data_IF_921375483836
#
_entry.id   IF_921375483836
#
_cell.length_a   1.000
_cell.length_b   1.000
_cell.length_c   1.000
_cell.angle_alpha   90.00
_cell.angle_beta   90.00
_cell.angle_gamma   90.00
#
_symmetry.space_group_name_H-M   'P 1'
#
loop_
_entity.id
_entity.type
_entity.pdbx_description
1 polymer ?
#
# COMPACT_ATOMS: atom_id res chain seq x y z
N UNK A 1 -55.65 -15.50 -26.50
CA UNK A 1 -55.20 -15.43 -27.79
C UNK A 1 -53.38 -15.60 -27.43
N UNK A 2 -52.65 -16.29 -27.01
CA UNK A 2 -51.08 -15.97 -26.91
C UNK A 2 -50.31 -16.18 -28.28
N UNK A 3 -49.76 -14.79 -28.57
CA UNK A 3 -48.90 -14.85 -29.86
C UNK A 3 -47.68 -15.45 -29.33
N UNK A 4 -47.65 -16.65 -30.36
CA UNK A 4 -46.52 -17.38 -30.73
C UNK A 4 -45.22 -16.75 -31.57
N UNK A 5 -44.35 -15.99 -30.55
CA UNK A 5 -43.16 -15.74 -31.08
C UNK A 5 -42.75 -16.60 -32.38
N UNK A 6 -43.26 -16.24 -33.38
CA UNK A 6 -42.02 -17.26 -34.77
C UNK A 6 -40.57 -17.53 -34.19
N UNK A 7 -39.78 -18.41 -34.74
CA UNK A 7 -38.34 -18.84 -34.54
C UNK A 7 -37.46 -17.66 -35.71
N UNK A 8 -38.03 -17.09 -36.45
CA UNK A 8 -37.22 -15.61 -36.81
C UNK A 8 -37.48 -14.68 -35.73
N UNK A 9 -38.44 -14.28 -34.98
CA UNK A 9 -38.16 -13.31 -34.32
C UNK A 9 -37.48 -13.25 -33.25
N UNK A 10 -37.19 -15.34 -33.00
CA UNK A 10 -36.61 -15.34 -31.63
C UNK A 10 -34.66 -15.19 -31.94
N UNK A 11 -34.76 -15.66 -33.60
CA UNK A 11 -33.17 -15.34 -34.03
C UNK A 11 -32.98 -13.87 -34.15
N UNK A 12 -34.03 -12.82 -34.34
CA UNK A 12 -33.56 -11.59 -34.58
C UNK A 12 -33.36 -10.53 -33.18
N UNK A 13 -34.53 -11.37 -32.42
CA UNK A 13 -33.76 -11.04 -31.02
C UNK A 13 -32.22 -11.27 -30.38
N UNK A 14 -32.05 -12.45 -30.34
CA UNK A 14 -30.71 -12.81 -30.07
C UNK A 14 -29.56 -12.10 -31.09
N UNK A 15 -29.46 -11.84 -32.10
CA UNK A 15 -28.98 -11.33 -32.77
C UNK A 15 -28.56 -9.90 -32.38
N UNK A 16 -29.59 -8.75 -32.01
CA UNK A 16 -29.76 -7.73 -30.91
C UNK A 16 -28.79 -7.80 -30.21
N UNK A 17 -29.02 -8.79 -28.73
CA UNK A 17 -28.56 -9.30 -27.72
C UNK A 17 -27.36 -8.98 -27.81
N UNK A 18 -26.94 -10.38 -28.69
CA UNK A 18 -25.37 -10.46 -29.17
C UNK A 18 -24.49 -8.88 -29.82
N UNK A 19 -25.24 -8.06 -30.48
CA UNK A 19 -24.97 -7.13 -30.59
C UNK A 19 -24.92 -5.99 -29.40
N UNK A 20 -25.58 -6.07 -29.08
CA UNK A 20 -25.90 -5.18 -28.15
C UNK A 20 -24.83 -5.24 -26.70
N UNK A 21 -24.30 -6.61 -26.43
CA UNK A 21 -23.74 -6.95 -25.60
C UNK A 21 -22.18 -6.25 -25.77
N UNK A 22 -21.67 -6.54 -27.57
CA UNK A 22 -20.35 -6.55 -28.13
C UNK A 22 -20.41 -4.85 -28.17
N UNK A 23 -21.30 -4.16 -28.00
CA UNK A 23 -20.80 -3.12 -28.23
C UNK A 23 -20.91 -2.15 -27.01
N UNK A 24 -21.46 -2.94 -25.57
CA UNK A 24 -21.23 -2.14 -24.51
C UNK A 24 -20.07 -2.38 -24.06
N UNK A 25 -19.82 -3.97 -24.06
CA UNK A 25 -18.34 -4.18 -23.58
C UNK A 25 -17.11 -3.81 -24.69
N UNK A 26 -17.23 -2.67 -25.67
CA UNK A 26 -16.40 -2.34 -26.32
C UNK A 26 -16.16 -0.79 -25.95
N UNK A 27 -17.53 -0.35 -25.61
CA UNK A 27 -17.25 0.81 -25.11
C UNK A 27 -16.41 0.96 -23.67
N UNK A 28 -16.99 -0.15 -22.92
CA UNK A 28 -16.19 -0.23 -21.58
C UNK A 28 -14.88 -0.63 -21.77
N UNK A 29 -14.43 -1.25 -22.67
CA UNK A 29 -12.79 -0.58 -23.09
C UNK A 29 -12.15 0.39 -23.49
N UNK A 30 -12.87 1.13 -23.89
CA UNK A 30 -12.08 2.32 -24.54
C UNK A 30 -12.04 3.24 -23.65
N UNK A 31 -13.66 2.79 -22.45
CA UNK A 31 -13.65 4.42 -21.73
C UNK A 31 -12.70 3.78 -20.51
N UNK A 32 -12.17 2.57 -19.93
CA UNK A 32 -10.68 2.69 -19.20
C UNK A 32 -9.94 3.04 -19.64
N UNK A 33 -9.72 2.37 -20.93
CA UNK A 33 -8.44 2.83 -21.66
C UNK A 33 -8.48 4.17 -21.55
N UNK A 34 -9.19 4.85 -21.62
CA UNK A 34 -9.12 6.65 -21.94
C UNK A 34 -9.13 6.78 -20.36
N UNK A 35 -9.69 6.37 -19.46
CA UNK A 35 -9.59 6.58 -17.89
C UNK A 35 -8.05 6.63 -17.74
N UNK A 36 -7.06 5.43 -17.91
CA UNK A 36 -6.13 4.80 -17.45
C UNK A 36 -5.38 5.79 -17.92
N UNK A 37 -5.32 6.28 -19.30
CA UNK A 37 -4.35 7.60 -20.26
C UNK A 37 -4.55 8.81 -19.06
N UNK A 38 -5.71 9.32 -18.91
CA UNK A 38 -6.18 10.58 -18.08
C UNK A 38 -4.71 10.36 -16.72
N UNK A 39 -5.62 9.25 -16.46
CA UNK A 39 -4.81 9.31 -14.95
C UNK A 39 -3.36 8.80 -15.37
N UNK A 40 -2.71 8.02 -16.02
CA UNK A 40 -1.30 8.15 -16.46
C UNK A 40 -0.51 9.71 -16.77
N UNK A 41 -1.68 10.52 -17.96
CA UNK A 41 -1.04 12.06 -17.58
C UNK A 41 -1.10 13.18 -16.41
N UNK A 42 -2.45 12.57 -16.07
CA UNK A 42 -2.27 13.53 -14.29
C UNK A 42 -1.08 12.89 -13.61
N UNK A 43 -0.64 11.99 -13.30
CA UNK A 43 0.30 11.05 -12.34
C UNK A 43 1.55 12.20 -13.19
N UNK A 44 1.67 11.95 -14.15
CA UNK A 44 3.06 12.48 -14.58
C UNK A 44 3.00 14.08 -14.67
N UNK A 45 1.79 14.83 -14.81
CA UNK A 45 1.38 16.05 -14.20
C UNK A 45 2.03 16.79 -12.95
N UNK A 46 1.25 15.67 -12.15
CA UNK A 46 1.49 16.01 -10.74
C UNK A 46 3.56 15.86 -10.44
N UNK A 47 3.66 14.68 -10.60
CA UNK A 47 5.22 14.31 -10.58
C UNK A 47 6.12 15.47 -10.70
N UNK A 48 5.82 16.22 -12.30
CA UNK A 48 6.22 17.50 -12.76
C UNK A 48 6.69 18.32 -12.12
N UNK A 49 4.81 18.85 -11.33
CA UNK A 49 4.49 19.46 -10.27
C UNK A 49 5.73 19.56 -9.40
N UNK A 50 5.69 18.84 -8.74
CA UNK A 50 6.27 18.64 -7.45
C UNK A 50 7.71 18.20 -7.26
N UNK A 51 8.12 17.89 -8.70
CA UNK A 51 10.34 18.08 -8.80
C UNK A 51 10.43 19.55 -9.19
N UNK A 52 9.34 20.25 -9.95
CA UNK A 52 9.60 21.92 -9.93
C UNK A 52 9.89 22.29 -8.54
N UNK A 53 8.58 22.48 -7.92
CA UNK A 53 8.96 23.15 -6.49
C UNK A 53 7.75 21.94 -5.45
N UNK A 54 8.51 21.27 -4.56
CA UNK A 54 8.26 19.85 -3.68
C UNK A 54 7.51 21.11 -2.64
N UNK A 55 7.39 22.77 -2.41
CA UNK A 55 7.06 23.35 -1.12
C UNK A 55 6.21 24.15 -1.42
N UNK A 56 5.78 24.23 -2.80
CA UNK A 56 4.47 24.91 -3.08
C UNK A 56 3.57 24.01 -3.21
N UNK A 57 4.15 22.79 -3.95
CA UNK A 57 2.98 21.84 -4.34
C UNK A 57 2.60 21.28 -3.17
N UNK A 58 3.33 20.65 -1.80
CA UNK A 58 2.95 20.35 -0.47
C UNK A 58 1.71 21.39 -0.58
N UNK A 59 1.96 22.68 -0.36
CA UNK A 59 1.40 23.93 0.47
C UNK A 59 0.20 23.99 -0.18
N UNK A 60 0.08 23.55 -1.55
CA UNK A 60 -1.72 23.05 -2.11
C UNK A 60 -2.46 22.12 -1.80
N UNK A 61 -1.58 21.08 -1.27
CA UNK A 61 -1.55 20.10 -1.09
C UNK A 61 -2.71 19.41 0.47
N UNK A 62 -1.77 20.11 1.68
CA UNK A 62 -2.07 20.35 3.01
C UNK A 62 -3.04 21.63 3.37
N UNK A 63 -2.47 22.95 2.21
CA UNK A 63 -3.93 23.97 2.27
C UNK A 63 -5.30 23.88 2.18
N UNK A 64 -6.17 23.09 3.28
CA UNK A 64 -7.31 23.11 3.03
C UNK A 64 -7.76 24.70 3.31
N UNK A 65 -8.83 25.31 2.06
CA UNK A 65 -9.42 26.37 2.53
C UNK A 65 -10.18 26.53 3.85
N UNK A 66 -9.32 27.33 4.38
CA UNK A 66 -9.87 27.74 5.66
C UNK A 66 -11.08 28.06 5.71
N UNK A 67 -12.13 27.33 6.05
CA UNK A 67 -13.55 27.48 5.97
C UNK A 67 -14.37 27.27 7.10
N UNK A 68 -14.83 28.86 7.48
CA UNK A 68 -15.56 28.83 9.00
C UNK A 68 -14.99 30.04 9.32
N UNK A 69 -16.06 31.12 9.86
CA UNK A 69 -15.66 32.23 10.94
C UNK A 69 -15.75 31.77 12.06
N UNK A 70 -15.04 31.83 12.84
CA UNK A 70 -15.76 31.65 14.30
C UNK A 70 -15.73 32.88 15.16
N UNK A 71 -17.19 32.83 15.50
CA UNK A 71 -17.34 34.76 16.06
C UNK A 71 -16.94 34.77 17.06
N UNK A 72 -16.07 33.75 17.98
CA UNK A 72 -15.48 33.67 19.51
C UNK A 72 -14.19 34.28 19.23
N UNK A 73 -13.52 34.88 20.26
CA UNK A 73 -12.51 36.11 20.48
C UNK A 73 -11.74 35.10 20.54
N UNK A 74 -10.50 35.67 20.15
CA UNK A 74 -8.61 34.81 20.22
C UNK A 74 -8.76 34.16 21.62
N UNK A 75 -9.19 34.77 22.53
CA UNK A 75 -8.48 35.04 23.74
C UNK A 75 -9.87 33.42 24.81
N UNK A 76 -10.61 33.62 23.93
CA UNK A 76 -12.06 32.56 24.87
C UNK A 76 -11.21 31.08 23.95
N UNK A 77 -10.98 31.11 23.06
CA UNK A 77 -10.57 30.17 22.16
C UNK A 77 -9.34 29.32 22.79
N UNK A 78 -8.01 30.20 22.69
CA UNK A 78 -7.34 29.97 23.50
C UNK A 78 -7.26 29.70 24.69
N UNK A 79 -8.17 30.25 25.79
CA UNK A 79 -8.17 29.67 26.96
C UNK A 79 -8.99 28.09 26.93
N UNK A 80 -10.06 28.51 25.22
CA UNK A 80 -10.95 26.64 25.84
C UNK A 80 -9.63 25.45 25.60
N UNK A 81 -8.64 25.93 24.65
CA UNK A 81 -7.61 25.21 24.10
C UNK A 81 -6.48 24.44 25.08
N UNK A 82 -6.48 25.64 25.96
CA UNK A 82 -5.73 25.43 27.19
C UNK A 82 -6.36 24.82 28.30
N UNK A 83 -7.74 24.83 28.49
CA UNK A 83 -8.43 23.89 29.06
C UNK A 83 -8.94 22.28 28.85
N UNK A 84 -8.88 22.28 27.96
CA UNK A 84 -9.73 21.36 27.11
C UNK A 84 -8.49 20.02 26.88
N UNK A 85 -6.89 20.85 26.08
CA UNK A 85 -5.40 20.06 25.83
C UNK A 85 -4.53 19.92 27.21
N UNK A 86 -4.35 21.43 28.12
CA UNK A 86 -3.12 21.22 28.78
C UNK A 86 -3.75 20.40 29.97
N UNK A 87 -2.35 19.42 30.05
CA UNK A 87 -2.81 18.18 31.15
C UNK A 87 -2.03 19.45 32.51
N UNK A 88 -2.48 19.55 33.54
CA UNK A 88 -2.54 19.85 34.71
C UNK A 88 -1.16 19.43 35.50
N UNK A 89 -1.05 17.96 35.25
CA UNK A 89 -0.09 17.26 36.06
C UNK A 89 1.11 16.82 34.92
N UNK A 90 1.16 17.30 33.70
CA UNK A 90 2.38 17.23 32.82
C UNK A 90 3.50 17.14 33.26
N UNK A 91 3.57 18.06 34.20
CA UNK A 91 4.94 18.06 35.13
C UNK A 91 5.27 17.26 35.86
N UNK A 92 4.18 16.25 36.50
CA UNK A 92 4.22 15.64 37.91
C UNK A 92 4.92 14.67 37.17
N UNK A 93 6.12 13.99 38.10
CA UNK A 93 5.83 12.64 37.37
C UNK A 93 5.17 11.45 37.17
N UNK A 94 5.11 10.46 36.63
CA UNK A 94 4.33 9.28 36.52
C UNK A 94 4.54 8.80 37.39
N UNK A 95 4.02 8.22 38.20
CA UNK A 95 3.98 7.27 39.41
C UNK A 95 4.39 5.87 39.29
N UNK A 96 5.54 4.97 39.64
CA UNK A 96 5.71 3.93 39.03
C UNK A 96 4.64 2.88 39.53
N UNK A 97 3.96 2.75 38.32
CA UNK A 97 3.09 1.60 38.09
C UNK A 97 3.13 0.50 38.76
N UNK A 98 2.99 -0.30 39.63
CA UNK A 98 3.39 -1.33 40.06
C UNK A 98 2.87 -2.73 39.80
N UNK A 99 2.17 -2.16 38.61
CA UNK A 99 1.76 -3.93 37.70
C UNK A 99 2.51 -3.94 36.77
N UNK A 100 3.39 -3.17 36.16
CA UNK A 100 4.94 -2.69 35.21
C UNK A 100 5.89 -3.77 35.59
N UNK A 101 6.03 -4.81 35.56
CA UNK A 101 6.95 -6.03 35.51
C UNK A 101 8.06 -6.10 34.77
N UNK A 102 8.62 -4.90 33.95
CA UNK A 102 9.83 -5.49 33.49
C UNK A 102 10.33 -6.64 33.59
N UNK A 103 10.02 -7.24 32.08
CA UNK A 103 10.67 -8.59 31.77
C UNK A 103 12.24 -8.60 31.93
N UNK A 104 12.62 -9.45 32.77
CA UNK A 104 14.16 -9.93 32.78
C UNK A 104 14.89 -9.99 31.65
N UNK A 105 15.90 -9.05 31.53
CA UNK A 105 16.84 -9.34 30.70
C UNK A 105 16.74 -10.49 29.63
N UNK A 106 16.89 -10.63 28.17
CA UNK A 106 16.98 -12.06 27.48
C UNK A 106 18.00 -13.00 27.71
N UNK A 107 17.96 -14.02 28.52
CA UNK A 107 18.90 -14.67 29.11
C UNK A 107 19.54 -15.63 27.37
N UNK A 108 18.80 -15.78 26.28
CA UNK A 108 19.75 -15.61 25.26
C UNK A 108 20.30 -14.97 24.06
N UNK A 109 21.06 -14.98 23.86
CA UNK A 109 21.69 -13.77 22.62
C UNK A 109 20.85 -14.31 21.65
N UNK A 110 21.01 -12.84 20.61
CA UNK A 110 19.91 -13.24 19.37
C UNK A 110 21.42 -13.81 18.92
N UNK A 111 20.66 -14.65 17.36
CA UNK A 111 21.59 -15.74 16.60
C UNK A 111 21.77 -14.55 15.80
N UNK A 112 23.53 -13.66 15.19
CA UNK A 112 23.81 -13.12 14.12
C UNK A 112 24.47 -13.76 13.51
N UNK A 113 24.46 -15.20 13.45
CA UNK A 113 24.45 -16.23 12.52
C UNK A 113 23.77 -15.59 10.73
N UNK A 114 24.32 -15.97 9.06
CA UNK A 114 23.80 -15.61 8.52
C UNK A 114 22.42 -16.61 8.15
N UNK A 115 21.46 -16.40 7.60
CA UNK A 115 20.43 -17.46 7.50
C UNK A 115 20.76 -18.84 7.08
N UNK A 116 20.23 -19.58 7.04
CA UNK A 116 20.16 -21.53 6.71
C UNK A 116 19.63 -21.23 5.72
N UNK A 117 19.92 -22.16 4.61
CA UNK A 117 19.47 -22.41 3.35
C UNK A 117 17.65 -23.07 3.58
N UNK A 118 17.54 -23.87 4.69
CA UNK A 118 16.25 -24.26 5.03
C UNK A 118 14.86 -23.29 5.76
N UNK A 119 15.94 -22.71 6.38
CA UNK A 119 14.96 -21.29 6.73
C UNK A 119 14.65 -20.29 5.46
N UNK A 120 15.28 -20.16 4.81
CA UNK A 120 15.13 -19.56 3.49
C UNK A 120 13.94 -20.35 2.56
N UNK A 121 14.42 -21.67 2.80
CA UNK A 121 12.87 -22.46 2.02
C UNK A 121 12.04 -22.16 2.87
N UNK A 122 11.84 -22.19 3.93
CA UNK A 122 10.63 -22.42 4.85
C UNK A 122 9.85 -20.89 4.76
N UNK A 123 10.80 -20.02 4.61
CA UNK A 123 10.17 -18.35 4.17
C UNK A 123 9.55 -18.40 2.62
N UNK A 124 10.12 -19.01 1.71
CA UNK A 124 9.90 -18.72 0.23
C UNK A 124 8.73 -19.47 0.31
N UNK A 125 8.53 -20.83 1.20
CA UNK A 125 7.30 -21.61 0.76
C UNK A 125 6.20 -21.23 1.46
N UNK A 126 6.22 -20.47 2.37
CA UNK A 126 5.30 -19.69 3.54
C UNK A 126 4.55 -18.11 2.31
N UNK A 127 5.12 -17.70 2.08
CA UNK A 127 4.23 -16.77 0.98
C UNK A 127 3.88 -17.15 -0.55
N UNK A 128 2.86 -16.18 -0.97
CA UNK A 128 2.28 -16.87 -2.09
C UNK A 128 2.92 -16.72 -3.08
N UNK A 129 2.96 -18.00 -4.08
CA UNK A 129 3.59 -17.92 -5.34
C UNK A 129 3.71 -16.81 -6.63
N UNK A 130 1.98 -16.26 -6.34
CA UNK A 130 2.52 -14.68 -7.47
C UNK A 130 3.00 -14.02 -6.71
N UNK A 131 3.49 -13.89 -5.61
CA UNK A 131 4.07 -12.40 -4.87
C UNK A 131 4.86 -11.90 -5.37
N UNK A 132 5.55 -10.98 -5.95
CA UNK A 132 7.22 -10.33 -6.43
C UNK A 132 7.55 -9.36 -5.40
N UNK A 133 7.99 -9.83 -4.55
CA UNK A 133 8.81 -8.63 -3.92
C UNK A 133 9.91 -7.55 -4.19
N UNK A 134 10.32 -7.15 -4.40
CA UNK A 134 11.76 -5.96 -4.73
C UNK A 134 11.72 -5.00 -6.13
N UNK A 135 11.94 -4.74 -6.72
CA UNK A 135 12.07 -3.79 -7.81
C UNK A 135 12.59 -5.17 -8.88
N UNK A 136 12.70 -6.29 -9.26
CA UNK A 136 12.95 -7.16 -10.02
C UNK A 136 12.04 -7.73 -10.30
N UNK A 137 10.92 -7.06 -9.49
CA UNK A 137 8.95 -8.12 -9.85
C UNK A 137 9.75 -9.19 -10.09
N UNK A 138 10.22 -10.89 -10.10
CA UNK A 138 10.78 -11.73 -9.78
C UNK A 138 9.68 -12.55 -8.62
N UNK A 139 8.50 -13.54 -9.76
CA UNK A 139 7.38 -14.36 -8.20
C UNK A 139 8.39 -15.31 -7.50
N UNK A 140 7.77 -15.30 -6.16
CA UNK A 140 8.42 -16.44 -5.40
C UNK A 140 8.07 -17.96 -5.92
N UNK A 141 7.33 -17.88 -7.69
CA UNK A 141 7.30 -18.89 -7.89
C UNK A 141 8.26 -19.88 -8.84
N UNK A 142 9.21 -18.77 -8.63
CA UNK A 142 10.66 -19.19 -9.10
C UNK A 142 10.97 -20.15 -8.33
N UNK A 143 11.56 -19.36 -7.50
CA UNK A 143 11.92 -19.40 -6.33
C UNK A 143 11.71 -21.50 -5.48
N UNK A 144 10.33 -21.07 -5.97
CA UNK A 144 9.86 -22.41 -5.44
C UNK A 144 10.00 -23.47 -6.11
N UNK A 145 9.64 -23.62 -7.44
CA UNK A 145 10.10 -24.65 -8.42
C UNK A 145 11.23 -25.12 -9.11
N UNK A 146 12.66 -23.56 -9.14
CA UNK A 146 13.53 -24.11 -9.20
C UNK A 146 15.02 -24.26 -8.47
N UNK A 147 15.07 -25.33 -7.53
CA UNK A 147 15.80 -25.22 -6.44
C UNK A 147 17.17 -24.79 -6.73
N UNK A 148 18.32 -24.79 -7.68
CA UNK A 148 19.40 -24.26 -8.13
C UNK A 148 19.37 -22.82 -7.90
N UNK A 149 17.83 -22.21 -8.43
CA UNK A 149 18.01 -21.07 -8.88
C UNK A 149 17.19 -20.35 -6.93
N UNK A 150 17.47 -20.74 -6.24
CA UNK A 150 16.72 -20.37 -4.51
C UNK A 150 18.51 -20.35 -4.13
N UNK A 151 18.95 -21.72 -4.09
CA UNK A 151 20.17 -22.22 -3.46
C UNK A 151 21.19 -20.61 -4.34
N UNK A 152 21.17 -20.33 -5.68
CA UNK A 152 22.09 -19.07 -5.65
C UNK A 152 21.75 -18.24 -4.55
N UNK A 153 20.02 -17.38 -4.84
CA UNK A 153 20.11 -16.47 -4.04
C UNK A 153 20.69 -16.37 -2.23
N UNK A 154 20.91 -18.25 -2.02
CA UNK A 154 20.84 -18.24 -0.62
C UNK A 154 22.65 -17.54 -0.64
N UNK A 155 23.67 -17.67 -1.67
CA UNK A 155 24.68 -17.70 -1.53
C UNK A 155 25.00 -16.61 -1.89
N UNK A 156 23.93 -15.65 -2.74
CA UNK A 156 23.80 -14.04 -2.18
C UNK A 156 23.32 -13.54 -0.80
N UNK A 157 22.59 -13.83 -0.79
CA UNK A 157 22.25 -13.29 1.11
C UNK A 157 23.34 -13.47 1.96
N UNK A 158 24.05 -15.06 1.64
CA UNK A 158 24.87 -14.86 2.98
C UNK A 158 26.03 -14.37 2.78
N UNK A 159 26.31 -14.36 0.96
CA UNK A 159 27.37 -12.97 0.93
C UNK A 159 27.78 -12.11 1.23
N UNK A 160 26.16 -11.22 0.81
CA UNK A 160 25.75 -9.90 1.41
C UNK A 160 25.68 -9.78 2.98
N UNK A 161 25.23 -10.77 3.82
CA UNK A 161 25.49 -11.01 4.84
C UNK A 161 26.85 -10.90 5.81
N UNK A 162 27.55 -11.32 5.20
CA UNK A 162 29.24 -11.28 5.67
C UNK A 162 30.27 -10.24 4.83
N UNK A 163 29.24 -9.25 3.75
CA UNK A 163 30.12 -8.02 3.99
C UNK A 163 29.63 -7.22 4.29
N UNK A 164 28.71 -7.11 5.12
CA UNK A 164 27.48 -5.98 6.17
C UNK A 164 29.07 -5.69 6.72
N UNK A 165 29.35 -4.01 6.51
CA UNK A 165 30.25 -3.33 7.31
C UNK A 165 29.59 -2.99 8.52
N UNK A 166 29.10 -3.89 9.46
CA UNK A 166 28.43 -2.71 10.83
C UNK A 166 29.58 -2.00 11.53
N UNK A 167 29.24 -0.56 10.98
CA UNK A 167 29.89 0.68 11.67
C UNK A 167 29.30 0.48 12.92
N UNK A 168 30.60 0.10 13.80
CA UNK A 168 30.45 -0.14 15.21
C UNK A 168 30.15 1.50 15.29
#
# INVERSE_FOLDING_TARGET
MSSLITPFRLAVIHILLLLGTKTKTQHSALSRAESARKKRRQKRKNQERFHRDPFQFARQLFQQPKSGTLAVSREDLEAHLKKSYSDTNRELPLEETAVLIWPAAPGIKFNNKPPNLQEVVAVVNKVRAKSAPGPNGVPYLLYKRCPNVLKRLHKILRSAWNNIKVSK
#
